data_IF_672072034250
#
_entry.id   IF_672072034250
#
_cell.length_a   1.000
_cell.length_b   1.000
_cell.length_c   1.000
_cell.angle_alpha   90.00
_cell.angle_beta   90.00
_cell.angle_gamma   90.00
#
_symmetry.space_group_name_H-M   'P 1'
#
loop_
_entity.id
_entity.type
_entity.pdbx_description
1 polymer ?
#
# COMPACT_ATOMS: atom_id res chain seq x y z
N UNK A 1 0.86 12.08 -17.45
CA UNK A 1 1.72 10.90 -16.81
C UNK A 1 0.49 10.48 -16.25
N UNK A 2 -0.07 9.21 -16.80
CA UNK A 2 -1.17 8.13 -16.68
C UNK A 2 -0.39 6.84 -16.44
N UNK A 3 -0.92 6.52 -15.24
CA UNK A 3 -0.51 5.19 -14.53
C UNK A 3 -1.13 3.83 -15.59
N UNK A 4 -2.36 4.22 -15.91
CA UNK A 4 -2.69 2.99 -17.10
C UNK A 4 -2.44 3.31 -18.94
N UNK A 5 -2.15 2.21 -19.22
CA UNK A 5 -1.84 2.31 -21.00
C UNK A 5 -3.36 2.47 -21.31
N UNK A 6 -4.07 1.52 -21.23
CA UNK A 6 -5.41 0.97 -21.89
C UNK A 6 -6.74 0.70 -21.22
N UNK A 7 -7.94 0.54 -21.50
CA UNK A 7 -9.45 1.14 -20.83
C UNK A 7 -9.21 2.47 -20.31
N UNK A 8 -10.70 2.72 -19.61
CA UNK A 8 -11.45 3.95 -19.57
C UNK A 8 -10.45 5.02 -18.73
N UNK A 9 -9.30 4.12 -18.06
CA UNK A 9 -8.62 4.48 -16.70
C UNK A 9 -7.85 5.23 -17.47
N UNK A 10 -7.07 5.00 -18.85
CA UNK A 10 -5.87 5.71 -20.04
C UNK A 10 -6.41 6.87 -20.62
N UNK A 11 -7.77 6.78 -20.54
CA UNK A 11 -8.54 8.21 -21.60
C UNK A 11 -9.24 9.41 -20.62
N UNK A 12 -9.21 8.91 -19.45
CA UNK A 12 -10.50 10.03 -18.51
C UNK A 12 -9.22 10.43 -17.89
N UNK A 13 -9.52 11.34 -16.46
CA UNK A 13 -8.90 11.82 -15.41
C UNK A 13 -7.65 12.54 -15.88
N UNK A 14 -7.56 12.83 -17.45
CA UNK A 14 -6.09 12.96 -17.75
C UNK A 14 -4.68 11.96 -17.71
N UNK A 15 -5.60 10.49 -17.55
CA UNK A 15 -4.84 9.58 -17.46
C UNK A 15 -4.79 9.08 -15.99
N UNK A 16 -5.58 8.59 -15.25
CA UNK A 16 -5.55 8.26 -14.20
C UNK A 16 -4.25 7.90 -13.37
N UNK A 17 -4.34 8.47 -12.27
CA UNK A 17 -2.52 8.90 -11.77
C UNK A 17 -2.87 8.92 -9.90
N UNK A 18 -2.11 8.00 -9.04
CA UNK A 18 -2.45 7.91 -7.63
C UNK A 18 -2.36 9.09 -7.17
N UNK A 19 -3.50 9.41 -6.31
CA UNK A 19 -3.88 10.48 -5.56
C UNK A 19 -3.34 10.02 -4.47
N UNK A 20 -2.49 11.56 -3.28
CA UNK A 20 -2.37 11.33 -1.64
C UNK A 20 -2.74 13.07 -1.15
N UNK A 21 -2.95 12.75 0.12
CA UNK A 21 -2.75 13.58 0.90
C UNK A 21 -1.92 13.51 2.04
N UNK A 22 -1.43 14.32 2.54
CA UNK A 22 -0.68 14.32 3.74
C UNK A 22 -0.64 15.37 4.49
N UNK A 23 -0.69 15.13 5.81
CA UNK A 23 -1.48 16.12 6.90
C UNK A 23 -2.54 16.99 6.31
N UNK A 24 -3.39 16.23 5.65
CA UNK A 24 -4.70 17.40 5.08
C UNK A 24 -4.23 17.71 3.62
N UNK A 25 -2.83 17.94 3.49
CA UNK A 25 -2.61 18.35 1.89
C UNK A 25 -2.82 17.51 1.18
N UNK A 26 -3.73 17.93 0.14
CA UNK A 26 -3.73 17.35 -1.32
C UNK A 26 -2.44 17.65 -2.02
N UNK A 27 -1.78 16.68 -2.37
CA UNK A 27 -0.68 16.70 -3.15
C UNK A 27 -1.00 15.67 -4.57
N UNK A 28 -1.41 15.20 -4.79
CA UNK A 28 -2.28 14.52 -6.01
C UNK A 28 -3.82 14.65 -5.69
N UNK A 29 -4.60 14.49 -6.77
CA UNK A 29 -5.94 14.44 -6.44
C UNK A 29 -6.42 12.70 -6.19
N UNK A 30 -6.83 12.74 -5.44
CA UNK A 30 -7.75 11.04 -5.47
C UNK A 30 -8.85 11.18 -6.47
N UNK A 31 -8.23 10.04 -7.21
CA UNK A 31 -8.99 9.64 -8.73
C UNK A 31 -10.18 9.00 -8.20
N UNK A 32 -11.17 8.71 -8.89
CA UNK A 32 -12.70 7.66 -8.95
C UNK A 32 -12.18 6.42 -9.46
N UNK A 33 -12.47 5.19 -8.88
CA UNK A 33 -12.37 4.35 -9.16
C UNK A 33 -11.38 3.31 -8.55
N UNK A 34 -10.21 3.73 -7.99
CA UNK A 34 -9.40 3.35 -7.05
C UNK A 34 -9.24 3.16 -5.29
N UNK A 35 -8.37 2.15 -5.39
CA UNK A 35 -8.29 1.41 -3.60
C UNK A 35 -7.50 2.76 -3.23
N UNK A 36 -7.73 3.13 -1.93
CA UNK A 36 -7.88 4.24 -1.28
C UNK A 36 -7.60 3.78 -0.45
N UNK A 37 -6.59 3.79 0.74
CA UNK A 37 -6.23 3.76 1.83
C UNK A 37 -6.01 5.04 2.77
N UNK A 38 -7.15 5.76 3.81
CA UNK A 38 -7.14 6.86 4.49
C UNK A 38 -7.00 7.06 5.86
N UNK A 39 -6.46 7.82 6.00
CA UNK A 39 -6.84 8.16 7.97
C UNK A 39 -7.55 9.22 8.39
N UNK A 40 -8.73 9.57 8.96
CA UNK A 40 -9.46 11.37 9.23
C UNK A 40 -8.46 11.55 10.32
N UNK A 41 -8.94 12.79 10.75
CA UNK A 41 -8.14 13.71 11.55
C UNK A 41 -8.55 12.91 12.81
N UNK A 42 -9.69 12.29 12.72
CA UNK A 42 -9.98 11.29 14.33
C UNK A 42 -9.08 10.38 14.48
N UNK A 43 -8.37 9.93 13.60
CA UNK A 43 -7.60 8.68 13.26
C UNK A 43 -8.07 7.25 13.32
N UNK A 44 -9.15 7.36 12.65
CA UNK A 44 -9.58 6.42 12.10
C UNK A 44 -9.22 5.91 10.51
N UNK A 45 -9.15 4.72 10.53
CA UNK A 45 -8.86 4.07 9.08
C UNK A 45 -9.49 3.21 8.40
N UNK A 46 -9.49 3.83 7.21
CA UNK A 46 -10.62 3.36 6.30
C UNK A 46 -10.33 2.52 4.65
N UNK A 47 -10.44 2.10 4.53
CA UNK A 47 -10.27 1.43 2.94
C UNK A 47 -11.40 1.41 2.29
N UNK A 48 -11.67 2.17 1.04
CA UNK A 48 -12.64 2.27 0.06
C UNK A 48 -12.43 2.35 -1.42
N UNK A 49 -12.73 2.10 -2.51
CA UNK A 49 -13.03 2.85 -3.62
C UNK A 49 -13.21 3.89 -3.61
N UNK A 50 -12.32 5.02 -4.09
CA UNK A 50 -12.68 6.44 -3.90
C UNK A 50 -14.19 6.66 -5.14
N UNK A 51 -14.69 7.54 -4.55
CA UNK A 51 -15.79 8.11 -5.53
C UNK A 51 -16.08 9.47 -5.31
N UNK A 52 -16.48 10.00 -6.33
CA UNK A 52 -17.12 12.01 -5.63
C UNK A 52 -17.90 12.17 -4.86
N UNK A 53 -18.95 10.52 -4.45
CA UNK A 53 -19.67 11.03 -3.21
C UNK A 53 -18.90 10.97 -1.89
N UNK A 54 -17.48 10.51 -1.89
CA UNK A 54 -16.61 10.12 -0.90
C UNK A 54 -16.08 11.71 -0.75
N UNK A 55 -15.94 12.91 -1.93
CA UNK A 55 -14.75 14.32 -1.78
C UNK A 55 -15.72 14.90 -0.42
N UNK A 56 -17.25 15.08 0.03
CA UNK A 56 -17.28 15.53 1.53
C UNK A 56 -16.03 15.18 2.12
N UNK A 57 -15.57 13.87 1.91
CA UNK A 57 -14.41 13.31 3.49
C UNK A 57 -13.14 13.98 3.22
N UNK A 58 -12.87 14.53 2.72
CA UNK A 58 -11.76 15.42 2.11
C UNK A 58 -11.29 16.47 2.99
N UNK A 59 -11.90 17.21 3.52
CA UNK A 59 -11.47 18.56 4.62
C UNK A 59 -11.28 17.54 6.16
N UNK A 60 -11.72 15.90 5.76
CA UNK A 60 -11.79 15.45 7.56
C UNK A 60 -10.30 14.45 7.14
N UNK A 61 -10.01 14.53 5.99
CA UNK A 61 -8.63 13.40 5.85
C UNK A 61 -7.70 13.94 6.50
N UNK A 62 -6.77 12.93 7.15
CA UNK A 62 -5.23 13.15 7.52
C UNK A 62 -4.59 12.83 6.75
N UNK A 63 -4.85 11.80 5.76
CA UNK A 63 -3.90 10.60 5.52
C UNK A 63 -4.58 10.02 4.26
N UNK A 64 -4.08 9.90 2.60
CA UNK A 64 -4.86 9.07 1.79
C UNK A 64 -3.80 8.75 0.91
N UNK A 65 -3.72 7.51 0.81
CA UNK A 65 -3.08 6.67 -0.87
C UNK A 65 -3.61 6.06 -1.65
N UNK A 66 -3.39 5.96 -2.71
CA UNK A 66 -4.06 5.32 -3.76
C UNK A 66 -3.13 4.49 -4.09
N UNK A 67 -3.41 3.19 -4.92
CA UNK A 67 -2.31 2.27 -5.74
C UNK A 67 -3.30 1.40 -6.25
N UNK A 68 -3.95 1.65 -7.71
CA UNK A 68 -4.30 0.69 -8.51
C UNK A 68 -5.71 0.63 -8.56
N UNK A 69 -6.30 -0.32 -8.53
CA UNK A 69 -7.53 -1.19 -8.83
C UNK A 69 -7.64 -1.88 -7.57
N UNK A 70 -8.90 -2.06 -6.55
CA UNK A 70 -8.80 -2.93 -5.63
C UNK A 70 -8.60 -4.47 -5.74
N UNK A 71 -7.50 -5.67 -5.01
CA UNK A 71 -7.43 -6.97 -5.24
C UNK A 71 -8.81 -7.03 -4.52
N UNK A 72 -9.21 -7.04 -3.47
CA UNK A 72 -10.69 -7.40 -2.84
C UNK A 72 -11.68 -5.63 -2.51
N UNK A 73 -12.53 -6.09 -3.38
CA UNK A 73 -13.84 -5.21 -3.04
C UNK A 73 -14.88 -5.49 -2.43
N UNK A 74 -15.81 -4.22 -1.69
CA UNK A 74 -17.30 -5.03 -1.06
C UNK A 74 -18.27 -5.27 -2.29
N UNK A 75 -18.96 -6.26 -2.27
CA UNK A 75 -20.30 -6.47 -3.03
C UNK A 75 -21.28 -5.96 -1.87
N UNK A 76 -22.32 -5.93 -2.28
CA UNK A 76 -23.85 -5.37 -2.06
C UNK A 76 -24.30 -5.75 -0.91
N UNK A 77 -23.78 -6.76 0.34
CA UNK A 77 -23.78 -7.23 1.40
C UNK A 77 -22.53 -6.73 1.97
N UNK A 78 -21.71 -6.22 2.34
CA UNK A 78 -20.69 -5.84 2.47
C UNK A 78 -19.18 -6.58 2.88
N UNK A 79 -19.49 -7.98 1.49
CA UNK A 79 -18.34 -9.09 2.06
C UNK A 79 -17.40 -9.07 0.69
N UNK A 80 -16.14 -8.64 1.24
CA UNK A 80 -15.01 -9.00 0.18
C UNK A 80 -15.49 -9.70 -1.00
N UNK A 81 -15.14 -9.44 -1.92
CA UNK A 81 -14.92 -10.35 -3.31
C UNK A 81 -13.69 -10.15 -4.13
N UNK A 82 -13.56 -10.53 -4.99
CA UNK A 82 -12.31 -10.38 -6.27
C UNK A 82 -12.70 -9.42 -6.70
N UNK A 83 -11.56 -8.14 -6.77
CA UNK A 83 -11.80 -7.03 -7.36
C UNK A 83 -12.33 -7.47 -8.93
N UNK A 84 -13.50 -6.20 -9.52
CA UNK A 84 -13.47 -6.80 -10.63
C UNK A 84 -12.38 -6.31 -11.87
N UNK A 85 -11.29 -5.87 -12.36
CA UNK A 85 -9.99 -5.74 -12.49
C UNK A 85 -8.91 -6.47 -12.50
N UNK A 86 -8.50 -7.90 -10.98
CA UNK A 86 -7.85 -8.37 -10.74
C UNK A 86 -7.39 -9.72 -11.91
N UNK A 87 -8.36 -10.10 -12.69
CA UNK A 87 -8.04 -10.72 -13.79
C UNK A 87 -8.03 -10.14 -14.99
N UNK A 88 -7.72 -8.82 -15.13
CA UNK A 88 -7.30 -7.89 -16.37
C UNK A 88 -5.97 -7.53 -16.02
N UNK A 89 -4.82 -8.30 -17.09
CA UNK A 89 -3.75 -7.37 -16.69
C UNK A 89 -3.35 -6.23 -16.99
N UNK A 90 -3.64 -5.47 -17.97
CA UNK A 90 -3.80 -3.88 -18.10
C UNK A 90 -4.99 -3.13 -17.39
N UNK A 91 -6.62 -4.03 -17.04
CA UNK A 91 -7.06 -2.89 -16.72
C UNK A 91 -7.26 -2.94 -15.40
N UNK A 92 -6.09 -3.62 -14.55
CA UNK A 92 -5.76 -3.66 -13.05
C UNK A 92 -4.32 -2.75 -13.06
N UNK A 93 -3.87 -2.63 -13.87
CA UNK A 93 -2.60 -1.73 -14.20
C UNK A 93 -1.02 -3.22 -13.67
N UNK A 94 -1.40 -4.01 -13.24
CA UNK A 94 -0.96 -4.98 -12.74
C UNK A 94 1.08 -5.17 -13.14
N UNK A 95 1.49 -4.59 -13.82
CA UNK A 95 2.29 -4.17 -14.68
C UNK A 95 3.20 -4.11 -13.33
N UNK A 96 3.01 -4.31 -12.48
CA UNK A 96 4.27 -3.30 -11.09
C UNK A 96 5.37 -4.40 -11.10
N UNK A 97 6.58 -4.61 -12.12
CA UNK A 97 7.71 -5.00 -12.12
C UNK A 97 8.19 -3.82 -13.54
N UNK A 98 9.48 -3.42 -13.67
CA UNK A 98 10.13 -3.17 -14.57
C UNK A 98 9.81 -3.68 -15.77
N UNK A 99 10.25 -5.32 -15.51
CA UNK A 99 9.83 -5.96 -17.08
C UNK A 99 8.91 -6.60 -17.06
N UNK A 100 7.79 -5.94 -16.30
CA UNK A 100 6.26 -6.42 -16.42
C UNK A 100 5.94 -7.91 -15.94
N UNK A 101 6.52 -8.32 -15.30
CA UNK A 101 6.22 -10.05 -14.47
C UNK A 101 5.42 -9.99 -13.91
N UNK A 102 4.56 -10.99 -14.12
CA UNK A 102 3.15 -11.89 -13.55
C UNK A 102 3.08 -11.86 -11.91
N UNK A 103 4.55 -12.81 -12.23
CA UNK A 103 4.85 -13.34 -10.73
C UNK A 103 5.81 -12.72 -9.87
N UNK A 104 5.85 -12.05 -9.52
CA UNK A 104 7.11 -10.93 -8.66
C UNK A 104 6.99 -10.40 -7.21
N UNK A 105 8.02 -10.49 -6.27
CA UNK A 105 7.42 -9.84 -4.58
C UNK A 105 6.64 -9.31 -5.05
N UNK A 106 5.54 -9.02 -4.39
CA UNK A 106 4.43 -7.80 -4.18
C UNK A 106 4.38 -7.82 -2.51
N UNK A 107 3.89 -6.65 -2.44
CA UNK A 107 3.31 -6.29 -1.03
C UNK A 107 1.87 -5.49 -1.27
N UNK A 108 1.04 -5.89 -0.27
CA UNK A 108 -0.08 -5.35 -0.23
C UNK A 108 -0.91 -4.94 1.22
N UNK A 109 -2.01 -4.71 1.46
CA UNK A 109 -2.50 -4.10 2.39
C UNK A 109 -3.69 -4.64 2.43
N UNK A 110 -5.24 -5.26 3.60
CA UNK A 110 -5.82 -5.39 3.59
C UNK A 110 -6.88 -4.88 4.94
N UNK A 111 -8.19 -4.25 5.18
CA UNK A 111 -9.02 -4.17 6.02
C UNK A 111 -9.78 -5.55 6.21
N UNK A 112 -10.04 -5.71 7.39
CA UNK A 112 -10.67 -6.72 7.80
C UNK A 112 -11.60 -6.37 9.19
N UNK A 113 -12.59 -6.66 9.53
CA UNK A 113 -13.81 -6.55 10.34
C UNK A 113 -13.72 -7.74 11.20
N UNK A 114 -13.79 -8.07 12.42
CA UNK A 114 -14.20 -9.27 13.15
C UNK A 114 -14.86 -8.65 14.44
N UNK A 115 -16.18 -9.04 14.61
CA UNK A 115 -16.80 -8.02 16.00
C UNK A 115 -16.65 -7.21 16.14
N UNK A 116 -16.85 -6.38 15.29
CA UNK A 116 -16.89 -4.34 15.45
C UNK A 116 -15.37 -4.29 15.53
N UNK A 117 -14.36 -4.97 15.64
CA UNK A 117 -13.31 -4.65 15.66
C UNK A 117 -12.57 -5.00 14.35
N UNK A 118 -11.82 -3.60 13.50
CA UNK A 118 -11.08 -3.46 12.36
C UNK A 118 -9.82 -3.65 12.45
N UNK A 119 -9.00 -4.47 11.88
CA UNK A 119 -8.11 -5.24 11.79
C UNK A 119 -7.24 -4.66 10.02
N UNK A 120 -6.07 -3.94 10.11
CA UNK A 120 -5.54 -3.77 9.27
C UNK A 120 -4.12 -4.55 8.89
N UNK A 121 -4.27 -5.35 7.80
CA UNK A 121 -3.59 -6.60 7.51
C UNK A 121 -2.30 -6.38 6.70
N UNK A 122 -0.94 -6.02 6.86
CA UNK A 122 -0.07 -6.02 6.03
C UNK A 122 1.02 -7.47 5.18
N UNK A 123 0.81 -7.87 4.38
CA UNK A 123 1.40 -9.20 3.91
C UNK A 123 2.24 -8.44 2.71
N UNK A 124 3.23 -9.35 3.06
CA UNK A 124 4.62 -9.54 2.05
C UNK A 124 4.90 -10.79 1.20
N UNK A 125 4.24 -10.94 -0.14
CA UNK A 125 4.35 -12.22 -1.21
C UNK A 125 5.81 -12.05 -1.88
N UNK A 126 6.62 -12.97 -1.49
CA UNK A 126 8.03 -13.71 -2.19
C UNK A 126 7.89 -13.52 -3.52
N UNK A 127 6.90 -14.11 -3.93
CA UNK A 127 6.60 -14.49 -5.59
C UNK A 127 5.24 -14.26 -5.99
N UNK A 128 4.46 -14.12 -6.66
CA UNK A 128 2.83 -13.97 -6.63
C UNK A 128 2.20 -13.15 -7.40
N UNK A 129 0.58 -13.77 -8.22
CA UNK A 129 0.47 -12.86 -9.29
C UNK A 129 -0.87 -11.34 -8.37
N UNK A 130 -1.24 -10.43 -8.57
CA UNK A 130 -2.24 -10.11 -8.06
C UNK A 130 -3.76 -11.39 -8.03
N UNK A 131 -3.91 -11.82 -8.98
CA UNK A 131 -5.00 -12.92 -8.65
C UNK A 131 -4.77 -13.84 -7.25
N UNK A 132 -3.41 -14.26 -6.85
CA UNK A 132 -3.08 -15.44 -6.08
C UNK A 132 -2.80 -14.43 -4.49
N UNK A 133 -2.36 -12.77 -4.48
CA UNK A 133 -2.87 -12.35 -3.36
C UNK A 133 -4.25 -12.12 -3.04
N UNK A 134 -4.80 -11.86 -4.07
CA UNK A 134 -6.20 -11.64 -3.98
C UNK A 134 -7.08 -13.01 -2.99
N UNK A 135 -6.73 -13.96 -3.69
CA UNK A 135 -7.49 -15.65 -3.02
C UNK A 135 -6.66 -15.67 -1.36
N UNK A 136 -5.06 -15.26 -0.99
CA UNK A 136 -5.19 -15.08 0.03
C UNK A 136 -5.89 -14.44 1.06
N UNK A 137 -5.80 -12.51 0.61
CA UNK A 137 -6.67 -11.55 1.47
C UNK A 137 -7.77 -12.39 1.48
N UNK A 138 -8.71 -13.08 0.65
CA UNK A 138 -10.25 -13.52 0.39
C UNK A 138 -9.74 -15.03 1.62
N UNK A 139 -9.08 -15.50 2.34
CA UNK A 139 -8.96 -16.41 2.71
C UNK A 139 -8.74 -15.85 4.18
N UNK A 140 -8.23 -15.10 4.59
CA UNK A 140 -8.19 -14.02 5.68
C UNK A 140 -9.54 -13.15 5.81
N UNK A 141 -10.74 -13.55 4.59
CA UNK A 141 -11.78 -12.82 5.06
C UNK A 141 -11.76 -11.12 4.82
N UNK A 142 -10.57 -10.63 4.14
CA UNK A 142 -10.68 -9.05 4.36
C UNK A 142 -12.02 -8.60 3.33
N UNK A 143 -12.19 -7.72 3.74
CA UNK A 143 -13.47 -6.84 3.10
C UNK A 143 -12.76 -6.10 2.22
N UNK A 144 -11.93 -5.42 2.01
CA UNK A 144 -10.75 -4.46 1.39
C UNK A 144 -9.75 -5.10 1.18
N UNK A 145 -9.46 -4.99 -0.07
CA UNK A 145 -7.60 -5.40 -0.34
C UNK A 145 -7.22 -4.17 -1.29
N UNK A 146 -5.50 -3.84 -1.21
CA UNK A 146 -5.16 -3.36 -2.47
C UNK A 146 -3.64 -3.56 -1.88
N UNK A 147 -3.27 -3.73 -3.52
CA UNK A 147 -1.64 -4.11 -3.90
C UNK A 147 -0.96 -2.23 -3.08
N UNK A 148 0.06 -2.48 -3.22
CA UNK A 148 0.93 -1.83 -3.10
C UNK A 148 2.08 -1.52 -3.55
N UNK A 149 2.53 -0.30 -4.39
CA UNK A 149 3.18 -0.05 -5.40
C UNK A 149 4.67 -0.77 -4.96
N UNK A 150 5.20 -1.59 -5.90
CA UNK A 150 6.39 -2.16 -6.15
C UNK A 150 7.38 -1.05 -7.35
N UNK A 151 8.03 -0.62 -5.86
CA UNK A 151 8.96 0.14 -7.45
C UNK A 151 10.46 -0.98 -6.94
N UNK A 152 11.38 -0.38 -7.43
CA UNK A 152 13.08 -1.60 -7.30
C UNK A 152 12.79 -2.42 -5.94
N UNK A 153 13.63 -3.78 -6.16
CA UNK A 153 13.35 -4.43 -4.56
C UNK A 153 13.91 -3.52 -2.89
N UNK A 154 15.08 -2.68 -3.70
CA UNK A 154 15.77 -1.73 -2.68
C UNK A 154 15.07 -0.95 -2.19
N UNK A 155 13.60 -0.75 -2.77
CA UNK A 155 13.27 0.58 -2.68
C UNK A 155 11.78 -0.11 -1.99
N UNK A 156 11.58 -1.10 -2.11
CA UNK A 156 10.56 -2.06 -1.51
C UNK A 156 10.72 -2.04 -0.02
N UNK A 157 11.12 -1.31 0.80
CA UNK A 157 11.43 -0.89 2.59
C UNK A 157 10.25 -1.51 3.20
N UNK A 158 10.57 -2.79 4.01
CA UNK A 158 10.36 -3.31 5.05
C UNK A 158 10.48 -3.53 6.08
N UNK A 159 11.53 -3.45 7.11
CA UNK A 159 11.89 -4.03 8.15
C UNK A 159 11.40 -3.87 9.21
N UNK A 160 11.97 -5.21 10.12
CA UNK A 160 11.72 -5.12 11.91
C UNK A 160 12.75 -4.37 12.11
N UNK A 161 13.06 -3.20 13.31
CA UNK A 161 14.07 -2.67 14.15
C UNK A 161 13.91 -3.57 15.81
N UNK A 162 13.93 -4.81 15.63
CA UNK A 162 14.31 -5.10 17.02
C UNK A 162 15.33 -4.32 18.04
N UNK A 163 14.51 -4.31 19.60
CA UNK A 163 15.70 -3.54 20.24
C UNK A 163 15.61 -4.61 21.86
N UNK A 164 16.54 -4.38 22.42
CA UNK A 164 16.79 -5.24 23.57
C UNK A 164 16.66 -4.06 24.65
N UNK A 165 16.07 -5.16 25.88
CA UNK A 165 15.89 -4.65 26.80
C UNK A 165 16.97 -3.69 27.13
N UNK A 166 16.90 -1.93 27.57
CA UNK A 166 18.16 -1.69 28.25
C UNK A 166 19.41 -1.04 27.09
N UNK A 167 19.04 -1.32 26.05
CA UNK A 167 20.16 -1.45 24.52
C UNK A 167 19.47 -0.27 24.24
N UNK A 168 20.79 0.80 23.84
CA UNK A 168 20.49 2.30 22.94
C UNK A 168 20.35 1.83 21.57
N UNK A 169 21.06 0.45 20.95
CA UNK A 169 20.89 0.14 19.80
C UNK A 169 20.04 -0.65 19.60
N UNK A 170 19.71 -0.98 17.84
CA UNK A 170 18.88 -1.74 17.56
C UNK A 170 19.32 -2.63 16.45
N UNK A 171 18.74 -3.95 16.00
CA UNK A 171 19.40 -4.49 14.83
C UNK A 171 18.31 -3.93 13.73
N UNK A 172 18.79 -4.26 12.66
CA UNK A 172 17.55 -4.29 11.14
C UNK A 172 17.34 -5.32 10.22
N UNK A 173 16.20 -5.86 10.29
CA UNK A 173 16.13 -6.93 9.88
C UNK A 173 14.87 -6.65 9.10
N UNK A 174 15.60 -6.23 7.49
CA UNK A 174 14.79 -6.68 6.13
C UNK A 174 14.10 -7.79 6.23
N UNK A 175 13.27 -7.58 5.18
CA UNK A 175 12.18 -8.63 4.93
C UNK A 175 13.11 -9.15 3.62
N UNK A 176 13.84 -8.13 2.83
CA UNK A 176 14.59 -8.96 1.72
C UNK A 176 15.85 -8.51 1.73
N UNK A 177 17.46 -9.33 1.69
CA UNK A 177 18.62 -9.03 1.72
C UNK A 177 19.00 -7.56 0.84
N UNK A 178 18.20 -7.48 -0.28
CA UNK A 178 18.73 -6.44 -1.00
C UNK A 178 18.34 -5.12 -0.66
N UNK A 179 17.17 -4.84 0.45
CA UNK A 179 16.82 -3.77 1.00
C UNK A 179 18.33 -3.01 2.02
N UNK A 180 18.94 -4.32 2.19
CA UNK A 180 20.28 -3.94 3.00
C UNK A 180 21.09 -3.04 1.94
N UNK A 181 20.94 -2.87 0.99
CA UNK A 181 21.59 -2.51 -0.22
C UNK A 181 21.31 -0.93 -0.35
N UNK A 182 20.42 -0.52 -0.02
CA UNK A 182 19.91 0.80 -0.41
C UNK A 182 20.10 1.48 1.40
N UNK A 183 20.73 0.67 2.40
CA UNK A 183 20.32 1.69 4.04
C UNK A 183 21.95 2.56 3.40
N UNK A 184 21.15 3.80 4.14
CA UNK A 184 22.48 4.62 4.45
C UNK A 184 23.47 4.12 5.52
N UNK A 185 24.46 4.73 6.07
CA UNK A 185 25.87 3.87 6.47
C UNK A 185 25.94 5.55 7.13
N UNK A 186 26.31 5.10 8.74
CA UNK A 186 27.37 5.96 9.49
C UNK A 186 28.06 5.80 9.09
N UNK A 187 29.09 7.34 9.85
CA UNK A 187 30.91 7.15 9.35
C UNK A 187 31.76 5.77 9.39
N UNK A 188 31.10 4.89 10.45
CA UNK A 188 32.15 4.23 10.81
C UNK A 188 31.71 2.97 10.09
N UNK A 189 30.99 2.83 8.84
CA UNK A 189 30.25 1.79 7.66
C UNK A 189 29.01 1.24 8.62
N UNK A 190 28.64 1.05 9.69
CA UNK A 190 27.31 0.52 10.32
C UNK A 190 26.29 1.13 9.81
N UNK A 191 25.24 0.37 9.07
CA UNK A 191 24.15 0.30 8.52
C UNK A 191 23.14 1.38 9.32
N UNK A 192 22.56 2.62 9.00
CA UNK A 192 21.50 3.54 9.67
C UNK A 192 20.00 2.68 9.29
N UNK A 193 19.27 2.46 10.22
CA UNK A 193 17.81 2.37 10.16
C UNK A 193 16.71 3.42 9.48
N UNK A 194 16.72 3.28 8.24
CA UNK A 194 16.12 4.00 7.17
C UNK A 194 14.52 4.50 7.61
N UNK A 195 14.18 5.54 7.64
CA UNK A 195 12.90 6.04 8.27
C UNK A 195 13.16 6.32 9.74
N UNK A 196 13.95 5.96 10.34
CA UNK A 196 14.12 5.95 12.11
C UNK A 196 15.05 6.53 12.39
N UNK A 197 16.48 6.34 12.05
CA UNK A 197 17.72 7.08 11.88
C UNK A 197 17.93 8.12 10.72
N UNK A 198 17.44 7.88 9.86
CA UNK A 198 17.50 8.84 8.67
C UNK A 198 15.79 9.53 7.71
N UNK A 199 16.14 10.47 7.71
CA UNK A 199 14.74 11.35 7.33
C UNK A 199 15.13 10.72 5.68
N UNK A 200 14.66 9.66 5.10
CA UNK A 200 14.05 9.61 3.81
C UNK A 200 13.09 10.70 3.52
N UNK A 201 12.75 10.26 2.30
CA UNK A 201 11.80 11.76 2.10
C UNK A 201 11.27 10.79 0.83
N UNK A 202 10.38 9.92 1.20
CA UNK A 202 9.42 8.74 1.49
C UNK A 202 8.90 9.16 2.05
N UNK A 203 7.00 8.78 2.34
CA UNK A 203 6.51 8.18 3.30
C UNK A 203 6.51 6.94 3.35
N UNK A 204 6.10 6.52 4.93
CA UNK A 204 6.36 5.47 5.41
C UNK A 204 4.96 5.14 6.78
N UNK A 205 4.80 4.15 7.31
CA UNK A 205 3.79 3.61 8.29
C UNK A 205 5.00 3.17 9.31
N UNK A 206 4.67 3.25 10.05
CA UNK A 206 5.54 2.40 11.64
C UNK A 206 4.42 1.94 12.33
N UNK A 207 4.45 0.80 12.96
CA UNK A 207 3.78 0.07 14.07
C UNK A 207 4.98 -0.21 15.23
N UNK A 208 4.59 0.18 16.05
CA UNK A 208 4.81 0.52 17.77
C UNK A 208 3.96 -1.13 18.09
N UNK A 209 5.04 -1.35 18.82
CA UNK A 209 4.32 -2.48 19.78
C UNK A 209 3.75 -1.87 21.27
N UNK A 210 2.25 -1.64 21.07
CA UNK A 210 2.57 -1.40 22.92
C UNK A 210 3.08 -1.81 23.86
#
# INVERSE_FOLDING_TARGET
>A
HGAWRLTDFAYTNHGHHYGFVVNGVILSRLQPGLATLYVLQDGTVNMDIWSEQLDFLLPHIRFARQNGTPLVERNADGVGVPGSQVRSWMGGNWSGSAEAQLRTLRSGVCMRTVEDRQFLIYAVFMSVTPSGMTRVFQAYHCDMAMLLDMNSLDLTYSAIYPREPGSPDFSIVHLDRRMAESDSRHRDGTPMGRFIEFSDNRDFFYLLRR
#
